data_IF_481443672398
#
_entry.id   IF_481443672398
#
_cell.length_a   1.000
_cell.length_b   1.000
_cell.length_c   1.000
_cell.angle_alpha   90.00
_cell.angle_beta   90.00
_cell.angle_gamma   90.00
#
_symmetry.space_group_name_H-M   'P 1'
#
loop_
_entity.id
_entity.type
_entity.pdbx_description
1 polymer ?
#
# COMPACT_ATOMS: atom_id res chain seq x y z
N UNK A 1 4.32 21.72 25.98
CA UNK A 1 4.42 20.99 27.50
C UNK A 1 3.76 21.79 28.41
N UNK A 2 3.00 22.00 29.35
CA UNK A 2 2.71 22.97 30.27
C UNK A 2 2.85 22.36 32.08
N UNK A 3 3.09 23.25 33.17
CA UNK A 3 3.48 22.57 34.27
C UNK A 3 2.80 23.34 35.16
N UNK A 4 1.71 22.48 36.16
CA UNK A 4 1.27 23.15 37.33
C UNK A 4 1.67 22.28 38.64
N UNK A 5 1.44 23.40 39.63
CA UNK A 5 1.67 22.81 41.22
C UNK A 5 0.45 22.88 41.83
N UNK A 6 0.00 22.09 42.83
CA UNK A 6 -1.12 22.42 43.78
C UNK A 6 -0.69 23.18 44.91
N UNK A 7 -1.98 23.50 45.61
CA UNK A 7 -1.37 23.89 46.98
C UNK A 7 -0.39 22.61 47.67
N UNK A 8 0.29 23.17 49.03
CA UNK A 8 0.75 22.29 49.68
C UNK A 8 -0.34 21.44 50.31
N UNK A 9 -0.32 19.92 50.75
CA UNK A 9 -1.40 18.97 51.56
C UNK A 9 -0.52 19.13 52.73
N UNK A 10 -1.45 18.68 54.14
CA UNK A 10 -1.18 18.40 55.16
C UNK A 10 0.32 18.27 55.76
N UNK A 11 1.17 17.34 55.25
CA UNK A 11 2.43 16.64 55.24
C UNK A 11 3.01 17.68 54.70
N UNK A 12 2.85 18.88 53.88
CA UNK A 12 4.21 19.52 53.50
C UNK A 12 4.41 18.98 51.70
N UNK A 13 4.12 18.26 51.15
CA UNK A 13 4.24 17.71 49.72
C UNK A 13 3.20 18.43 48.89
N UNK A 14 3.80 18.35 47.47
CA UNK A 14 3.19 18.68 46.53
C UNK A 14 2.75 17.85 45.48
N UNK A 15 1.60 18.17 44.27
CA UNK A 15 1.75 17.21 43.49
C UNK A 15 1.98 18.32 42.04
N UNK A 16 2.94 17.89 40.95
CA UNK A 16 3.15 18.43 40.05
C UNK A 16 2.28 17.68 38.82
N UNK A 17 1.44 18.83 37.83
CA UNK A 17 0.89 18.36 37.04
C UNK A 17 1.41 18.83 35.41
N UNK A 18 1.67 17.55 34.86
CA UNK A 18 2.47 17.98 33.65
C UNK A 18 1.32 17.43 32.54
N UNK A 19 1.36 18.41 31.34
CA UNK A 19 0.59 18.06 30.34
C UNK A 19 1.61 18.20 29.11
N UNK A 20 1.70 17.05 28.65
CA UNK A 20 2.21 17.54 26.91
C UNK A 20 1.23 17.33 25.96
N UNK A 21 1.53 18.04 24.67
CA UNK A 21 1.38 18.47 23.88
C UNK A 21 0.07 16.79 23.18
N UNK A 22 -0.78 16.81 22.02
CA UNK A 22 -1.49 15.62 21.50
C UNK A 22 -0.95 15.34 20.69
N UNK A 23 0.31 15.32 20.49
CA UNK A 23 1.33 15.09 19.55
C UNK A 23 2.10 13.73 19.47
N UNK A 24 2.38 13.83 21.10
CA UNK A 24 3.18 12.90 21.89
C UNK A 24 2.33 11.42 21.99
N UNK A 25 1.32 11.66 21.84
CA UNK A 25 0.15 10.33 22.27
C UNK A 25 0.56 9.74 23.69
N UNK A 26 0.74 8.55 24.07
CA UNK A 26 0.98 8.28 25.30
C UNK A 26 2.81 8.51 25.77
N UNK A 27 2.87 9.38 26.77
CA UNK A 27 4.51 9.50 26.97
C UNK A 27 4.67 8.76 28.04
N UNK A 28 6.05 8.20 27.90
CA UNK A 28 6.58 7.30 29.33
C UNK A 28 6.55 8.09 30.92
N UNK A 29 5.86 7.83 31.87
CA UNK A 29 5.77 7.72 33.17
C UNK A 29 7.34 8.22 33.07
N UNK A 30 7.00 9.16 34.33
CA UNK A 30 7.98 10.05 35.03
C UNK A 30 8.69 8.94 36.04
N UNK A 31 10.17 8.89 36.23
CA UNK A 31 10.48 7.53 37.30
C UNK A 31 10.63 8.67 38.50
N UNK A 32 10.67 8.20 39.86
CA UNK A 32 11.13 8.89 41.25
C UNK A 32 12.92 8.43 41.05
N UNK A 33 13.69 9.42 40.86
CA UNK A 33 14.45 9.17 41.51
C UNK A 33 14.85 10.42 42.95
N UNK A 34 15.44 9.86 43.81
CA UNK A 34 15.58 10.34 45.46
C UNK A 34 16.51 10.03 45.48
N UNK A 35 16.93 11.11 46.39
CA UNK A 35 18.56 11.41 47.24
C UNK A 35 18.19 10.79 48.75
N UNK A 36 19.31 10.49 49.38
CA UNK A 36 19.39 10.03 50.67
C UNK A 36 18.83 10.91 52.04
N UNK A 37 18.67 12.28 51.35
CA UNK A 37 18.14 13.18 52.27
C UNK A 37 16.72 13.30 52.34
N UNK A 38 15.85 13.20 50.96
CA UNK A 38 14.41 12.62 50.40
C UNK A 38 14.08 11.53 51.40
N UNK A 39 15.07 10.50 51.53
CA UNK A 39 14.47 9.33 51.92
C UNK A 39 14.78 9.53 53.45
N UNK A 40 15.63 10.16 54.09
CA UNK A 40 15.85 10.61 55.48
C UNK A 40 14.59 11.00 55.92
N UNK A 41 14.01 12.32 55.19
CA UNK A 41 13.07 13.22 55.63
C UNK A 41 11.66 12.91 56.45
N UNK A 42 11.71 11.84 56.27
CA UNK A 42 10.34 10.88 57.02
C UNK A 42 10.14 9.27 56.53
N UNK A 43 9.71 8.55 57.15
CA UNK A 43 9.32 7.19 56.64
C UNK A 43 8.21 6.98 55.90
N UNK A 44 7.18 8.70 55.93
CA UNK A 44 6.40 8.34 54.71
C UNK A 44 6.54 8.98 53.62
N UNK A 45 7.85 9.56 53.45
CA UNK A 45 8.30 10.24 51.99
C UNK A 45 7.71 9.66 51.03
N UNK A 46 7.55 10.03 50.16
CA UNK A 46 6.91 9.22 49.05
C UNK A 46 7.00 10.36 47.64
N UNK A 47 7.79 9.46 46.74
CA UNK A 47 7.77 10.31 44.95
C UNK A 47 6.65 9.33 44.30
N UNK A 48 5.84 9.60 43.90
CA UNK A 48 4.43 8.66 43.41
C UNK A 48 4.61 9.63 41.99
N UNK A 49 4.42 8.92 40.70
CA UNK A 49 3.94 9.18 39.28
C UNK A 49 2.88 8.26 39.24
N UNK A 50 1.82 8.95 38.23
CA UNK A 50 0.61 8.45 37.77
C UNK A 50 0.25 9.32 36.52
N UNK A 51 -0.48 8.57 35.39
CA UNK A 51 -0.98 8.80 34.14
C UNK A 51 -2.11 9.24 34.61
N UNK A 52 -2.43 10.61 34.85
CA UNK A 52 -3.81 11.47 34.80
C UNK A 52 -4.78 11.06 33.35
N UNK A 53 -4.14 11.24 32.37
CA UNK A 53 -4.90 11.20 31.22
C UNK A 53 -4.41 11.00 30.28
N UNK A 54 -4.65 9.71 29.63
CA UNK A 54 -4.00 8.95 28.22
C UNK A 54 -3.86 9.58 27.53
N UNK A 55 -2.91 9.93 26.48
CA UNK A 55 -2.85 10.65 25.24
C UNK A 55 -3.72 9.91 24.32
N UNK A 56 -3.90 11.20 23.21
CA UNK A 56 -4.41 10.70 22.04
C UNK A 56 -3.52 9.48 21.05
N UNK A 57 -4.17 8.41 21.19
CA UNK A 57 -3.86 7.34 20.67
C UNK A 57 -4.44 6.49 19.31
N UNK A 58 -3.94 5.93 18.42
CA UNK A 58 -5.03 5.51 17.46
C UNK A 58 -5.30 4.18 17.74
N UNK A 59 -6.62 3.60 17.33
CA UNK A 59 -7.15 2.08 17.77
C UNK A 59 -7.74 2.09 16.62
N UNK A 60 -8.97 0.65 16.72
CA UNK A 60 -10.21 0.95 15.88
C UNK A 60 -9.14 -0.28 14.79
N UNK A 61 -9.90 -0.24 13.43
CA UNK A 61 -9.38 -0.96 12.36
C UNK A 61 -9.98 -0.02 10.97
N UNK A 62 -9.05 -0.24 9.71
CA UNK A 62 -9.71 0.84 8.49
C UNK A 62 -9.86 -0.51 7.64
N UNK A 63 -10.56 -0.04 6.17
CA UNK A 63 -10.46 -1.27 5.00
C UNK A 63 -9.75 -0.59 3.81
N UNK A 64 -9.35 -1.63 3.13
CA UNK A 64 -8.73 -0.96 1.85
C UNK A 64 -9.59 -1.41 0.57
N UNK A 65 -10.29 -0.87 -0.41
CA UNK A 65 -11.48 -1.54 -0.97
C UNK A 65 -12.67 -2.17 -0.47
N UNK A 66 -12.74 -3.46 -1.11
CA UNK A 66 -13.87 -3.99 -0.13
C UNK A 66 -13.21 -5.38 1.01
N UNK A 67 -11.92 -5.09 1.59
CA UNK A 67 -10.79 -5.93 2.22
C UNK A 67 -12.18 -6.27 3.44
N UNK A 68 -12.04 -6.95 4.19
CA UNK A 68 -12.40 -7.26 5.57
C UNK A 68 -11.68 -6.22 6.60
N UNK A 69 -12.21 -5.61 7.51
CA UNK A 69 -11.56 -4.46 8.52
C UNK A 69 -10.11 -5.28 8.90
N UNK A 70 -9.13 -4.30 8.65
CA UNK A 70 -8.04 -4.53 8.59
C UNK A 70 -7.60 -3.82 10.70
N UNK A 71 -7.20 -4.37 11.63
CA UNK A 71 -6.41 -3.51 13.04
C UNK A 71 -5.20 -2.45 12.40
N UNK A 72 -5.58 -1.45 13.04
CA UNK A 72 -5.05 0.08 12.96
C UNK A 72 -3.08 -0.66 13.19
N UNK A 73 -3.19 -1.78 13.58
CA UNK A 73 -1.82 -1.80 14.28
C UNK A 73 -1.12 -3.12 13.47
N UNK A 74 -2.23 -3.94 12.60
CA UNK A 74 -1.84 -4.37 11.56
C UNK A 74 -0.50 -4.70 10.82
N UNK A 75 0.30 -6.32 11.06
CA UNK A 75 1.51 -6.03 10.79
C UNK A 75 1.46 -6.34 9.23
N UNK A 76 2.26 -6.65 8.74
CA UNK A 76 2.43 -6.63 7.03
C UNK A 76 2.03 -7.91 6.55
N UNK A 77 2.34 -8.84 7.31
CA UNK A 77 1.32 -10.45 7.07
C UNK A 77 -0.06 -10.35 6.81
N UNK A 78 -0.82 -9.12 8.03
CA UNK A 78 -2.45 -9.50 7.78
C UNK A 78 -2.71 -8.15 6.88
N UNK A 79 -2.18 -7.31 6.51
CA UNK A 79 -2.29 -6.59 5.07
C UNK A 79 -2.49 -7.20 4.16
N UNK A 80 -1.12 -8.17 3.69
CA UNK A 80 -0.57 -8.61 2.74
C UNK A 80 -2.20 -10.01 2.63
N UNK A 81 -2.54 -10.28 3.23
CA UNK A 81 -3.86 -11.21 3.30
C UNK A 81 -4.48 -11.05 3.23
N UNK A 82 -5.02 -9.92 3.94
CA UNK A 82 -5.79 -8.93 3.64
C UNK A 82 -6.56 -7.97 2.18
N UNK A 83 -5.27 -8.11 1.37
CA UNK A 83 -5.45 -7.40 0.25
C UNK A 83 -5.06 -8.58 -0.93
N UNK A 84 -4.36 -10.06 -0.66
CA UNK A 84 -4.41 -11.40 -1.68
C UNK A 84 -6.21 -12.31 -1.39
N UNK A 85 -6.58 -11.80 -0.68
CA UNK A 85 -7.79 -11.84 -0.29
C UNK A 85 -8.98 -11.58 -1.83
N UNK A 86 -8.89 -10.33 -1.63
CA UNK A 86 -9.22 -9.71 -3.27
C UNK A 86 -9.08 -10.60 -4.07
N UNK A 87 -9.55 -11.02 -5.19
CA UNK A 87 -9.51 -11.87 -6.24
C UNK A 87 -8.15 -11.20 -7.74
N UNK A 88 -8.86 -9.83 -7.40
CA UNK A 88 -8.65 -8.67 -8.61
C UNK A 88 -6.76 -8.46 -8.40
N UNK A 89 -6.58 -8.74 -6.87
CA UNK A 89 -5.50 -7.82 -6.53
C UNK A 89 -3.97 -8.52 -6.80
N UNK A 90 -4.05 -10.28 -6.79
CA UNK A 90 -3.05 -10.57 -7.14
C UNK A 90 -2.02 -10.75 -5.40
N UNK A 91 -0.51 -11.42 -6.07
CA UNK A 91 0.53 -10.94 -5.00
C UNK A 91 1.13 -9.68 -4.61
N UNK A 92 1.32 -9.30 -3.48
CA UNK A 92 1.69 -8.38 -2.75
C UNK A 92 2.38 -8.22 -1.73
N UNK A 93 3.50 -7.02 -2.10
CA UNK A 93 4.75 -7.21 -1.12
C UNK A 93 4.17 -5.83 -0.24
N UNK A 94 4.74 -5.91 1.39
CA UNK A 94 4.20 -4.90 2.44
C UNK A 94 5.61 -4.84 2.88
N UNK A 95 5.28 -3.52 3.29
CA UNK A 95 6.89 -2.65 4.26
C UNK A 95 5.84 -1.61 4.78
N UNK A 96 6.20 -1.96 6.41
CA UNK A 96 5.46 -1.02 7.97
C UNK A 96 6.72 0.29 8.27
N UNK A 97 6.33 1.26 8.39
CA UNK A 97 7.14 1.82 9.22
C UNK A 97 6.49 2.44 10.22
N UNK A 98 6.59 3.21 11.24
CA UNK A 98 5.97 3.66 12.35
C UNK A 98 6.51 2.45 13.60
N UNK A 99 5.34 2.61 14.82
CA UNK A 99 4.33 3.79 15.01
C UNK A 99 4.92 5.15 15.57
N UNK A 100 4.20 6.21 15.14
CA UNK A 100 4.43 7.69 15.82
C UNK A 100 3.87 7.74 17.08
N UNK A 101 4.10 8.77 18.00
CA UNK A 101 3.66 8.67 19.02
C UNK A 101 2.53 8.20 19.30
N UNK A 102 1.34 8.99 18.53
CA UNK A 102 0.17 8.86 18.46
C UNK A 102 -0.28 7.17 18.07
N UNK A 103 0.59 6.13 17.69
CA UNK A 103 0.75 4.86 17.33
C UNK A 103 0.17 4.52 15.68
N UNK A 104 0.59 6.01 14.88
CA UNK A 104 0.20 5.77 13.73
C UNK A 104 0.98 4.76 12.86
N UNK A 105 0.57 4.43 11.87
CA UNK A 105 1.44 3.16 11.23
C UNK A 105 1.39 3.75 9.07
N UNK A 106 2.58 3.86 8.93
CA UNK A 106 2.49 3.87 7.36
C UNK A 106 3.20 2.78 6.68
N UNK A 107 1.81 1.82 5.75
CA UNK A 107 2.19 0.55 4.92
C UNK A 107 2.70 1.45 3.69
N UNK A 108 3.68 0.37 2.77
CA UNK A 108 3.80 0.72 1.58
C UNK A 108 3.56 -0.89 0.98
N UNK A 109 3.20 -0.33 -0.05
CA UNK A 109 2.10 -1.72 -0.94
C UNK A 109 3.35 -1.76 -2.29
N UNK A 110 3.24 -2.71 -3.19
CA UNK A 110 4.12 -3.22 -4.13
C UNK A 110 3.25 -4.26 -4.89
N UNK A 111 2.33 -4.13 -5.72
CA UNK A 111 1.67 -5.01 -6.27
C UNK A 111 2.57 -5.79 -7.35
N UNK A 112 2.73 -6.87 -6.85
CA UNK A 112 3.91 -7.96 -7.81
C UNK A 112 3.34 -8.61 -9.48
N UNK A 113 1.53 -8.93 -9.21
CA UNK A 113 1.35 -9.60 -9.94
C UNK A 113 0.33 -8.96 -10.81
N UNK A 114 -0.39 -7.71 -10.23
CA UNK A 114 -1.27 -6.87 -11.14
C UNK A 114 -0.48 -6.14 -12.13
N UNK A 115 -1.52 -6.15 -13.65
CA UNK A 115 -1.25 -5.51 -14.42
C UNK A 115 -1.73 -4.30 -14.95
N UNK A 116 -0.89 -3.37 -15.22
CA UNK A 116 -0.86 -1.69 -15.66
C UNK A 116 -1.22 -1.18 -14.49
N UNK A 117 -2.12 0.21 -14.28
CA UNK A 117 -2.24 0.95 -13.49
C UNK A 117 -3.32 0.90 -12.46
N UNK A 118 -3.21 0.08 -10.96
CA UNK A 118 -3.58 -0.19 -10.44
C UNK A 118 -4.75 1.31 -10.08
N UNK A 119 -5.93 1.27 -9.87
CA UNK A 119 -6.88 2.05 -9.38
C UNK A 119 -6.75 2.15 -8.28
N UNK A 120 -7.11 3.50 -7.53
CA UNK A 120 -6.47 4.12 -6.37
C UNK A 120 -7.33 3.12 -4.93
N UNK A 121 -6.94 2.39 -4.46
CA UNK A 121 -7.79 1.66 -2.92
C UNK A 121 -8.41 2.99 -2.42
N UNK A 122 -9.51 2.73 -2.28
CA UNK A 122 -10.71 3.28 -1.67
C UNK A 122 -10.32 3.22 0.55
N UNK A 123 -10.14 4.16 0.55
CA UNK A 123 -10.07 3.76 2.40
C UNK A 123 -11.29 4.00 3.20
N UNK A 124 -11.67 2.85 4.31
CA UNK A 124 -12.66 3.41 4.74
C UNK A 124 -12.40 3.20 6.42
N UNK A 125 -12.62 4.18 7.07
CA UNK A 125 -12.06 5.04 8.10
C UNK A 125 -12.78 4.03 9.20
N UNK A 126 -12.11 3.45 10.23
CA UNK A 126 -13.02 3.11 11.35
C UNK A 126 -12.17 3.13 12.46
N UNK A 127 -11.44 4.13 12.00
CA UNK A 127 -10.18 4.20 13.18
C UNK A 127 -10.75 5.12 14.56
N UNK A 128 -9.94 4.79 15.77
CA UNK A 128 -10.27 5.44 16.80
C UNK A 128 -9.29 6.56 16.99
N UNK A 129 -9.54 7.39 17.66
CA UNK A 129 -8.85 8.43 18.22
C UNK A 129 -8.80 10.07 17.51
N UNK A 130 -8.68 10.92 17.97
CA UNK A 130 -9.02 12.41 17.90
C UNK A 130 -8.15 12.71 16.54
N UNK A 131 -9.02 13.05 15.68
CA UNK A 131 -8.66 13.51 13.98
C UNK A 131 -7.67 12.12 13.16
N UNK A 132 -8.16 10.37 13.89
CA UNK A 132 -7.82 10.00 13.18
C UNK A 132 -8.59 9.45 12.04
N UNK A 133 -7.41 9.33 11.07
CA UNK A 133 -7.92 9.20 9.50
C UNK A 133 -6.50 8.19 8.57
N UNK A 134 -7.05 7.34 7.80
CA UNK A 134 -6.29 6.63 7.03
C UNK A 134 -6.60 7.57 5.55
N UNK A 135 -4.94 7.32 4.73
CA UNK A 135 -4.74 8.22 3.77
C UNK A 135 -4.33 7.12 2.39
N UNK A 136 -5.19 7.11 1.48
CA UNK A 136 -3.88 6.45 0.86
C UNK A 136 -3.40 7.02 -0.56
N UNK A 137 -2.54 6.83 -0.27
CA UNK A 137 -1.64 7.75 -1.81
C UNK A 137 -0.83 7.03 -3.37
N UNK A 138 -1.04 6.91 -4.38
CA UNK A 138 -0.38 6.54 -5.43
C UNK A 138 1.02 6.90 -5.43
N UNK A 139 2.38 5.93 -5.03
CA UNK A 139 4.19 6.29 -4.98
C UNK A 139 4.50 6.24 -6.31
N UNK A 140 3.82 5.59 -7.18
CA UNK A 140 4.52 4.84 -8.20
C UNK A 140 3.64 4.33 -9.18
N UNK A 141 3.03 5.10 -10.71
CA UNK A 141 2.12 4.60 -11.08
C UNK A 141 2.58 3.36 -12.05
N UNK A 142 1.86 2.17 -12.46
CA UNK A 142 1.98 1.06 -12.66
C UNK A 142 1.87 1.20 -14.40
N UNK A 143 2.87 0.61 -14.97
CA UNK A 143 2.82 0.97 -16.74
C UNK A 143 2.15 -0.01 -17.82
N UNK A 144 1.26 0.25 -18.33
CA UNK A 144 0.63 -0.84 -19.31
C UNK A 144 1.04 -0.41 -20.57
N UNK A 145 1.19 -1.33 -21.09
CA UNK A 145 1.20 -1.14 -22.53
C UNK A 145 -0.40 -1.10 -23.19
N UNK A 146 -0.39 -0.48 -24.12
CA UNK A 146 -2.09 -0.05 -24.91
C UNK A 146 -1.70 0.56 -26.00
N UNK A 147 -2.78 -0.14 -26.73
CA UNK A 147 -3.13 0.80 -28.48
C UNK A 147 -2.55 -0.06 -29.49
N UNK A 148 -1.81 0.44 -30.19
CA UNK A 148 -1.96 -0.27 -31.52
C UNK A 148 -0.64 -0.49 -32.20
N UNK A 149 -0.41 -1.22 -32.97
CA UNK A 149 1.17 -1.23 -33.57
C UNK A 149 0.61 -1.78 -35.11
N UNK A 150 1.61 -1.09 -36.26
CA UNK A 150 1.72 -1.95 -37.34
C UNK A 150 2.64 -2.55 -37.74
N UNK A 151 2.63 -3.78 -38.60
CA UNK A 151 3.87 -4.09 -39.40
C UNK A 151 3.99 -4.32 -40.69
N UNK A 152 5.05 -3.69 -41.57
CA UNK A 152 5.53 -3.77 -42.52
C UNK A 152 6.35 -5.21 -43.14
N UNK A 153 5.71 -4.96 -44.25
CA UNK A 153 6.70 -6.69 -44.46
C UNK A 153 6.42 -6.03 -46.73
N UNK A 154 7.58 -6.13 -47.43
CA UNK A 154 7.62 -5.99 -48.72
C UNK A 154 6.55 -4.65 -49.21
N UNK A 155 6.81 -3.55 -48.60
CA UNK A 155 6.18 -2.27 -48.43
C UNK A 155 4.74 -2.31 -48.88
N UNK A 156 4.14 -3.08 -47.78
CA UNK A 156 2.79 -3.31 -47.24
C UNK A 156 2.68 -3.45 -46.33
N UNK A 157 1.73 -2.56 -45.09
CA UNK A 157 1.71 -2.23 -44.26
C UNK A 157 -0.24 -2.90 -43.51
N UNK A 158 0.22 -3.62 -42.66
CA UNK A 158 -1.17 -3.91 -41.90
C UNK A 158 -1.90 -2.91 -41.30
N UNK A 159 -3.06 -2.97 -41.34
CA UNK A 159 -4.07 -1.99 -40.77
C UNK A 159 -3.62 -2.31 -38.82
N UNK A 160 -3.95 -1.44 -38.23
CA UNK A 160 -3.44 -1.05 -36.78
C UNK A 160 -3.81 -2.75 -36.10
N UNK A 161 -2.93 -3.07 -35.71
CA UNK A 161 -3.19 -4.30 -34.99
C UNK A 161 -2.89 -3.90 -32.91
N UNK A 162 -4.32 -4.32 -32.56
CA UNK A 162 -4.05 -4.19 -31.01
C UNK A 162 -2.58 -4.57 -30.06
N UNK A 163 -2.08 -3.94 -29.39
CA UNK A 163 -1.08 -4.51 -28.82
C UNK A 163 -1.64 -6.08 -28.16
N UNK A 164 -2.41 -6.78 -27.87
CA UNK A 164 -2.93 -8.02 -27.06
C UNK A 164 -3.48 -8.43 -28.07
N UNK A 165 -4.11 -8.44 -29.47
CA UNK A 165 -4.51 -9.12 -30.24
C UNK A 165 -4.23 -10.60 -30.11
N UNK A 166 -5.36 -11.36 -30.83
CA UNK A 166 -4.92 -12.74 -30.57
C UNK A 166 -4.18 -13.52 -31.87
N UNK A 167 -3.22 -14.38 -31.27
CA UNK A 167 -2.03 -14.89 -32.61
C UNK A 167 -2.82 -15.44 -33.43
N UNK A 168 -3.74 -16.30 -33.22
CA UNK A 168 -4.41 -17.12 -34.06
C UNK A 168 -5.70 -16.54 -34.89
N UNK A 169 -6.24 -16.79 -36.43
CA UNK A 169 -7.60 -16.05 -36.40
C UNK A 169 -8.64 -16.79 -35.29
N UNK A 170 -9.70 -15.52 -35.19
CA UNK A 170 -10.90 -15.09 -34.46
C UNK A 170 -11.79 -15.10 -34.96
N UNK A 171 -11.47 -14.54 -36.42
CA UNK A 171 -13.07 -14.41 -37.45
C UNK A 171 -13.31 -13.17 -37.56
N UNK A 172 -12.98 -12.56 -36.70
CA UNK A 172 -13.39 -10.64 -36.66
C UNK A 172 -12.19 -10.16 -37.85
N UNK A 173 -11.50 -10.51 -37.78
CA UNK A 173 -10.00 -9.76 -38.84
C UNK A 173 -9.27 -8.57 -37.45
N UNK A 174 -9.37 -9.43 -36.49
CA UNK A 174 -8.63 -8.36 -35.52
C UNK A 174 -7.58 -9.19 -34.75
N UNK A 175 -7.42 -10.57 -35.34
CA UNK A 175 -6.03 -11.18 -34.78
C UNK A 175 -4.64 -10.69 -35.87
N UNK A 176 -3.65 -11.29 -35.27
CA UNK A 176 -2.81 -11.00 -35.60
C UNK A 176 -2.33 -11.69 -37.08
N UNK A 177 -2.74 -13.31 -37.11
CA UNK A 177 -2.77 -14.07 -38.35
C UNK A 177 -4.08 -13.25 -39.26
N UNK A 178 -4.92 -12.45 -39.32
CA UNK A 178 -6.08 -12.11 -39.89
C UNK A 178 -5.38 -10.84 -40.82
N UNK A 179 -4.76 -10.06 -39.72
CA UNK A 179 -3.93 -8.80 -40.23
C UNK A 179 -2.65 -9.01 -41.09
N UNK A 180 -1.94 -10.06 -41.21
CA UNK A 180 -1.11 -10.22 -41.68
C UNK A 180 -1.13 -11.01 -42.81
N UNK A 181 -2.27 -12.32 -43.21
CA UNK A 181 -2.99 -12.65 -44.08
C UNK A 181 -3.70 -11.35 -45.13
N UNK A 182 -3.96 -10.64 -44.58
CA UNK A 182 -4.49 -9.67 -45.31
C UNK A 182 -3.62 -8.84 -46.43
N UNK A 183 -2.33 -8.68 -46.10
CA UNK A 183 -1.15 -8.49 -47.20
C UNK A 183 -1.37 -9.59 -48.10
N UNK A 184 -1.45 -9.46 -49.41
CA UNK A 184 -1.77 -9.92 -50.08
C UNK A 184 -0.25 -10.61 -50.71
N UNK A 185 0.49 -10.20 -50.40
CA UNK A 185 1.94 -10.86 -50.28
C UNK A 185 2.24 -11.84 -49.51
N UNK A 186 1.57 -12.39 -48.62
CA UNK A 186 1.49 -13.19 -47.62
C UNK A 186 0.36 -14.30 -48.21
N UNK A 187 1.40 -15.47 -48.00
CA UNK A 187 0.59 -17.06 -48.59
C UNK A 187 0.08 -17.79 -46.85
N UNK A 188 0.92 -17.78 -46.33
CA UNK A 188 1.01 -19.26 -45.14
C UNK A 188 1.97 -18.83 -44.01
N UNK A 189 1.05 -18.65 -42.72
CA UNK A 189 1.92 -18.42 -41.53
C UNK A 189 1.62 -19.23 -40.59
N UNK A 190 2.73 -19.28 -39.92
CA UNK A 190 2.72 -19.98 -38.44
C UNK A 190 2.62 -19.06 -37.25
N UNK A 191 1.56 -17.82 -36.46
CA UNK A 191 1.92 -17.36 -35.60
C UNK A 191 2.09 -18.00 -33.89
N UNK A 192 3.06 -17.48 -33.16
CA UNK A 192 3.01 -18.29 -31.59
C UNK A 192 3.57 -16.76 -30.74
N UNK A 193 2.66 -16.59 -29.91
CA UNK A 193 3.07 -15.52 -29.00
C UNK A 193 2.78 -16.16 -27.26
N UNK A 194 4.37 -15.56 -26.87
CA UNK A 194 4.38 -15.81 -25.57
C UNK A 194 4.24 -14.69 -24.78
N UNK A 195 3.34 -14.73 -23.29
CA UNK A 195 3.10 -13.31 -22.95
C UNK A 195 1.77 -13.37 -22.13
N UNK A 196 0.86 -12.46 -21.63
CA UNK A 196 1.65 -10.85 -21.54
C UNK A 196 3.06 -10.90 -20.32
N UNK A 197 3.42 -10.08 -20.64
CA UNK A 197 4.67 -10.08 -19.34
C UNK A 197 3.41 -9.42 -18.10
N UNK A 198 4.32 -8.46 -17.17
CA UNK A 198 3.80 -7.53 -16.25
C UNK A 198 3.11 -6.02 -16.59
N UNK A 199 3.58 -5.57 -18.03
CA UNK A 199 3.22 -4.50 -18.68
C UNK A 199 2.25 -4.77 -19.40
N UNK A 200 1.75 -5.64 -19.76
CA UNK A 200 0.41 -6.60 -20.76
C UNK A 200 1.57 -6.73 -22.12
N UNK A 201 2.37 -7.05 -22.26
CA UNK A 201 3.22 -7.08 -23.39
C UNK A 201 3.32 -8.60 -24.20
N UNK A 202 3.50 -8.47 -25.03
CA UNK A 202 3.39 -9.86 -26.06
C UNK A 202 4.58 -10.10 -26.88
N UNK A 203 5.60 -11.07 -26.38
CA UNK A 203 6.67 -11.59 -27.28
C UNK A 203 5.77 -12.60 -28.75
N UNK A 204 6.35 -11.83 -29.79
CA UNK A 204 5.58 -12.48 -31.19
C UNK A 204 6.23 -13.36 -32.16
N UNK A 205 6.50 -14.40 -32.39
CA UNK A 205 7.14 -15.58 -33.22
C UNK A 205 6.01 -15.59 -34.84
N UNK A 206 6.67 -15.30 -35.85
CA UNK A 206 5.98 -15.20 -36.71
C UNK A 206 6.80 -15.86 -37.98
N UNK A 207 6.01 -17.35 -38.47
CA UNK A 207 7.36 -17.93 -39.09
C UNK A 207 6.08 -18.26 -40.35
N UNK A 208 6.78 -18.26 -41.95
CA UNK A 208 6.16 -18.16 -42.86
C UNK A 208 6.77 -19.71 -43.08
N UNK A 209 5.34 -20.40 -43.75
CA UNK A 209 5.68 -21.98 -43.59
C UNK A 209 5.49 -22.03 -45.35
N UNK A 210 5.63 -21.35 -46.23
CA UNK A 210 5.83 -21.54 -47.70
C UNK A 210 7.25 -20.41 -47.96
N UNK A 211 7.99 -21.08 -48.70
CA UNK A 211 9.16 -20.57 -49.55
C UNK A 211 8.30 -19.27 -50.46
N UNK A 212 9.09 -18.06 -50.06
CA UNK A 212 8.68 -16.52 -50.24
C UNK A 212 8.40 -16.99 -51.56
N UNK A 213 7.45 -16.40 -52.48
CA UNK A 213 7.82 -16.44 -54.09
C UNK A 213 8.00 -14.90 -54.19
#
# INVERSE_FOLDING_TARGET
>A
MYVSQSLRDNQGGFKWTVVFDQADGNVPQFICAVDGAFTAASATAQCVTESIIDGNVLGGSFALGPSDPIPYNANAQTITTALQALSWVGSVAVSVSGPNGQQGYTWTLSFLTYQGSMPLLSATNLLTGIGASVQVTELVQGNALSGTFQLSFRGKTTTPIAYNAAATTVGDGSSMMEKLQALSTVSTLSIARVGPDFEGGFEWWITFTDSVV
#
